data_IF_369662117962
#
_entry.id   IF_369662117962
#
_cell.length_a   1.000
_cell.length_b   1.000
_cell.length_c   1.000
_cell.angle_alpha   90.00
_cell.angle_beta   90.00
_cell.angle_gamma   90.00
#
_symmetry.space_group_name_H-M   'P 1'
#
loop_
_entity.id
_entity.type
_entity.pdbx_description
1 polymer ?
#
# COMPACT_ATOMS: atom_id res chain seq x y z
N UNK A 1 -11.91 -24.24 5.18
CA UNK A 1 -11.94 -22.36 5.42
C UNK A 1 -11.18 -22.45 3.92
N UNK A 2 -11.93 -22.79 3.10
CA UNK A 2 -11.28 -22.13 1.85
C UNK A 2 -11.28 -20.76 1.81
N UNK A 3 -9.72 -20.06 2.02
CA UNK A 3 -9.79 -18.52 1.50
C UNK A 3 -10.05 -18.79 0.37
N UNK A 4 -11.01 -17.92 0.30
CA UNK A 4 -11.59 -17.15 -1.19
C UNK A 4 -10.11 -16.65 -1.98
N UNK A 5 -10.41 -16.79 -3.43
CA UNK A 5 -9.57 -15.90 -4.28
C UNK A 5 -9.09 -14.00 -3.92
N UNK A 6 -9.73 -13.75 -2.98
CA UNK A 6 -9.82 -12.22 -2.51
C UNK A 6 -8.34 -11.95 -2.03
N UNK A 7 -8.06 -12.75 -0.80
CA UNK A 7 -6.68 -12.21 0.33
C UNK A 7 -5.39 -12.59 -0.94
N UNK A 8 -5.79 -13.60 -1.62
CA UNK A 8 -4.20 -13.69 -2.82
C UNK A 8 -4.33 -12.43 -3.74
N UNK A 9 -5.51 -12.01 -4.39
CA UNK A 9 -5.58 -10.86 -5.42
C UNK A 9 -5.64 -9.50 -4.30
N UNK A 10 -5.70 -9.11 -2.84
CA UNK A 10 -5.21 -8.37 -2.46
C UNK A 10 -3.76 -8.17 -2.09
N UNK A 11 -3.32 -9.26 -2.15
CA UNK A 11 -1.54 -9.27 -1.63
C UNK A 11 -0.91 -9.17 -2.95
N UNK A 12 -1.30 -9.97 -4.20
CA UNK A 12 -0.77 -9.63 -5.63
C UNK A 12 -0.82 -8.09 -5.73
N UNK A 13 -2.59 -7.31 -5.55
CA UNK A 13 -2.50 -6.05 -6.07
C UNK A 13 -1.87 -4.83 -5.28
N UNK A 14 -1.53 -5.40 -3.90
CA UNK A 14 -0.50 -4.81 -3.10
C UNK A 14 0.81 -4.47 -3.59
N UNK A 15 1.58 -5.90 -3.73
CA UNK A 15 2.62 -5.84 -4.16
C UNK A 15 3.38 -5.29 -5.62
N UNK A 16 2.20 -5.33 -6.49
CA UNK A 16 2.26 -4.41 -7.53
C UNK A 16 2.44 -2.71 -7.83
N UNK A 17 1.18 -2.65 -6.78
CA UNK A 17 1.41 -0.94 -6.34
C UNK A 17 2.50 -0.67 -5.62
N UNK A 18 2.84 -1.32 -4.54
CA UNK A 18 4.46 -0.96 -3.92
C UNK A 18 5.72 -1.02 -5.01
N UNK A 19 5.38 -2.10 -5.44
CA UNK A 19 6.70 -2.30 -6.51
C UNK A 19 6.72 -1.32 -7.61
N UNK A 20 5.32 -0.98 -8.58
CA UNK A 20 5.23 0.49 -9.22
C UNK A 20 5.91 1.65 -8.30
N UNK A 21 5.01 1.56 -7.03
CA UNK A 21 5.98 2.94 -6.65
C UNK A 21 7.22 2.98 -6.77
N UNK A 22 8.02 1.90 -6.12
CA UNK A 22 9.23 1.86 -5.86
C UNK A 22 10.26 2.20 -7.04
N UNK A 23 9.48 1.25 -8.47
CA UNK A 23 9.80 1.97 -9.79
C UNK A 23 9.74 3.33 -9.49
N UNK A 24 9.09 3.66 -9.67
CA UNK A 24 8.72 5.61 -9.82
C UNK A 24 9.47 6.53 -9.01
N UNK A 25 10.02 5.71 -8.33
CA UNK A 25 10.73 6.74 -6.84
C UNK A 25 12.39 6.04 -6.68
N UNK A 26 12.43 5.13 -7.78
CA UNK A 26 14.22 5.17 -8.07
C UNK A 26 14.90 4.22 -6.47
N UNK A 27 14.17 4.20 -5.71
CA UNK A 27 14.99 3.25 -4.53
C UNK A 27 14.53 3.89 -2.94
N UNK A 28 14.05 2.49 -2.07
CA UNK A 28 13.75 3.24 -0.87
C UNK A 28 13.57 2.04 0.24
N UNK A 29 15.41 0.82 0.85
CA UNK A 29 15.72 0.60 1.31
C UNK A 29 14.94 0.24 2.63
N UNK A 30 14.79 1.20 3.62
CA UNK A 30 14.33 1.44 4.79
C UNK A 30 12.79 1.27 4.55
N UNK A 31 12.29 2.33 3.76
CA UNK A 31 10.50 2.21 3.46
C UNK A 31 9.52 1.32 3.02
N UNK A 32 10.80 0.39 2.03
CA UNK A 32 10.00 -0.37 1.64
C UNK A 32 9.08 -1.77 2.87
N UNK A 33 10.23 -1.58 3.60
CA UNK A 33 9.28 -2.88 5.10
C UNK A 33 7.95 -1.60 5.54
N UNK A 34 7.49 -0.67 4.97
CA UNK A 34 6.53 -0.26 5.43
C UNK A 34 5.18 -0.17 4.50
N UNK A 35 6.40 0.42 2.98
CA UNK A 35 5.12 0.29 2.35
C UNK A 35 4.45 -0.65 1.61
N UNK A 36 5.20 -1.93 1.99
CA UNK A 36 4.30 -3.55 1.16
C UNK A 36 3.36 -3.64 1.67
N UNK A 37 3.15 -3.74 3.07
CA UNK A 37 2.29 -4.21 4.01
C UNK A 37 1.15 -3.05 4.17
N UNK A 38 1.89 -1.40 3.96
CA UNK A 38 0.59 -0.74 3.72
C UNK A 38 -0.43 -0.54 2.39
N UNK A 39 0.68 -0.72 1.48
CA UNK A 39 0.16 -1.23 -0.27
C UNK A 39 -1.23 -2.92 0.09
N UNK A 40 -1.08 -3.91 0.91
CA UNK A 40 -1.29 -4.84 0.95
C UNK A 40 -2.55 -4.88 1.85
N UNK A 41 -2.63 -4.13 2.78
CA UNK A 41 -3.23 -3.56 3.91
C UNK A 41 -4.56 -2.32 3.33
N UNK A 42 -4.29 -1.57 2.27
CA UNK A 42 -4.93 -0.54 1.42
C UNK A 42 -5.45 -1.49 0.74
N UNK A 43 -5.29 -2.69 -0.31
CA UNK A 43 -5.78 -3.42 -1.08
C UNK A 43 -6.97 -4.14 -0.56
N UNK A 44 -6.67 -4.79 0.67
CA UNK A 44 -7.66 -5.60 1.79
C UNK A 44 -8.79 -4.87 2.05
N UNK A 45 -8.67 -3.56 2.45
CA UNK A 45 -9.54 -2.56 3.20
C UNK A 45 -10.11 -1.81 1.47
N UNK A 46 -9.76 -1.49 0.66
CA UNK A 46 -10.09 -1.40 -0.79
C UNK A 46 -11.39 -2.36 -1.52
N UNK A 47 -10.61 -3.06 -1.38
CA UNK A 47 -12.25 -4.67 -1.39
C UNK A 47 -12.90 -4.97 -0.81
N UNK A 48 -13.42 -4.72 0.64
CA UNK A 48 -14.11 -4.59 1.42
C UNK A 48 -15.04 -3.58 1.11
N UNK A 49 -14.32 -2.30 0.73
CA UNK A 49 -14.98 -0.72 0.17
C UNK A 49 -16.03 -1.22 -0.65
N UNK A 50 -15.44 -1.76 -1.92
CA UNK A 50 -15.76 -2.22 -3.14
C UNK A 50 -16.97 -3.12 -2.91
N UNK A 51 -17.05 -4.01 -1.95
CA UNK A 51 -17.69 -5.24 -2.18
C UNK A 51 -19.51 -4.20 -1.38
N UNK A 52 -19.13 -3.41 -0.55
CA UNK A 52 -19.99 -2.76 -0.05
C UNK A 52 -20.76 -1.66 -0.92
N UNK A 53 -19.91 -0.74 -1.47
CA UNK A 53 -20.27 0.46 -2.53
C UNK A 53 -20.25 0.21 -3.98
N UNK A 54 -19.72 -1.17 -4.54
CA UNK A 54 -20.05 -1.67 -6.06
C UNK A 54 -18.67 -0.90 -6.55
N UNK A 55 -17.90 -2.11 -7.03
CA UNK A 55 -16.38 -1.54 -7.85
C UNK A 55 -16.91 -1.86 -9.46
N UNK A 56 -16.77 -0.71 -10.00
CA UNK A 56 -16.84 -0.52 -11.81
C UNK A 56 -16.10 -1.53 -12.17
N UNK A 57 -14.94 -2.02 -12.21
CA UNK A 57 -14.24 -2.97 -12.23
C UNK A 57 -13.45 -4.05 -10.99
N UNK A 58 -14.55 -5.23 -11.52
CA UNK A 58 -14.00 -6.60 -10.46
C UNK A 58 -13.46 -7.64 -11.43
N UNK A 59 -12.72 -8.18 -10.76
CA UNK A 59 -12.26 -10.05 -11.08
C UNK A 59 -12.94 -11.14 -9.92
N UNK A 60 -14.11 -11.81 -10.68
CA UNK A 60 -14.75 -11.98 -9.66
C UNK A 60 -15.74 -11.36 -8.65
N UNK A 61 -15.22 -11.68 -7.44
CA UNK A 61 -16.21 -10.79 -6.30
C UNK A 61 -15.47 -9.66 -5.95
N UNK A 62 -14.30 -9.92 -6.80
CA UNK A 62 -12.71 -8.87 -6.25
C UNK A 62 -12.63 -7.56 -7.06
N UNK A 63 -13.32 -6.53 -6.10
CA UNK A 63 -12.84 -5.13 -6.72
C UNK A 63 -11.69 -4.70 -6.87
N UNK A 64 -11.39 -4.25 -7.78
CA UNK A 64 -10.23 -3.93 -8.52
C UNK A 64 -9.79 -2.37 -8.34
N UNK A 65 -10.96 -2.14 -8.59
CA UNK A 65 -10.32 -0.14 -8.87
C UNK A 65 -10.12 0.49 -7.26
N UNK A 66 -11.38 -0.25 -6.23
CA UNK A 66 -11.37 -0.02 -5.02
C UNK A 66 -10.17 -0.41 -4.11
N UNK A 67 -9.46 -1.67 -4.63
CA UNK A 67 -8.41 -2.20 -3.79
C UNK A 67 -7.39 -1.29 -4.86
N UNK A 68 -7.21 -1.15 -5.47
CA UNK A 68 -6.25 0.34 -6.14
C UNK A 68 -6.16 1.00 -5.17
N UNK A 69 -6.99 2.14 -5.72
CA UNK A 69 -7.48 3.41 -4.82
C UNK A 69 -6.77 3.27 -3.57
N UNK A 70 -7.15 2.03 -2.33
CA UNK A 70 -6.67 2.23 -1.12
C UNK A 70 -5.40 1.77 -1.51
N UNK A 71 -4.65 0.87 -1.91
CA UNK A 71 -3.58 0.72 -1.83
C UNK A 71 -2.65 1.96 -2.22
N UNK A 72 -3.09 2.80 -3.25
CA UNK A 72 -2.57 4.14 -3.02
C UNK A 72 -2.40 5.08 -1.85
N UNK A 73 -3.84 5.08 -1.23
CA UNK A 73 -3.92 6.03 -0.40
C UNK A 73 -3.07 5.15 0.98
N UNK A 74 -2.96 3.75 1.14
CA UNK A 74 -1.91 3.53 2.47
C UNK A 74 -0.34 3.82 1.83
N UNK A 75 0.11 3.50 0.42
CA UNK A 75 1.16 4.03 0.27
C UNK A 75 1.49 5.59 0.73
N UNK A 76 0.67 6.65 0.47
CA UNK A 76 0.05 8.03 0.84
C UNK A 76 0.88 7.93 1.94
N UNK A 77 0.06 7.38 2.31
CA UNK A 77 0.03 7.82 4.06
C UNK A 77 1.58 7.60 4.54
N UNK A 78 1.98 5.95 4.54
CA UNK A 78 3.32 6.31 4.53
C UNK A 78 4.29 7.15 4.26
N UNK A 79 4.21 7.45 3.17
CA UNK A 79 5.03 8.31 2.68
C UNK A 79 4.95 9.38 3.33
N UNK A 80 4.00 10.33 3.67
CA UNK A 80 3.33 11.37 4.35
C UNK A 80 4.45 11.46 5.50
N UNK A 81 3.88 10.30 6.25
CA UNK A 81 4.28 10.15 8.13
C UNK A 81 5.98 10.03 8.04
N UNK A 82 6.22 9.36 7.37
CA UNK A 82 7.81 9.28 6.34
C UNK A 82 8.87 10.85 6.62
N UNK A 83 7.98 11.36 5.70
CA UNK A 83 8.19 12.53 5.54
C UNK A 83 8.21 13.43 6.51
N UNK A 84 7.23 13.50 7.45
CA UNK A 84 6.87 14.22 9.25
C UNK A 84 8.58 13.56 10.04
N UNK A 85 8.91 12.68 9.83
CA UNK A 85 9.81 11.94 10.87
C UNK A 85 10.83 12.88 11.11
N UNK A 86 11.65 12.54 12.26
CA UNK A 86 12.22 13.38 13.08
C UNK A 86 13.47 13.10 11.55
N UNK A 87 14.11 14.96 11.21
CA UNK A 87 15.25 14.77 10.86
C UNK A 87 16.60 14.44 11.87
N UNK A 88 17.45 13.92 11.64
CA UNK A 88 18.46 13.55 12.37
C UNK A 88 19.41 14.28 12.72
N UNK A 89 18.67 16.24 12.49
CA UNK A 89 19.71 17.07 12.51
C UNK A 89 19.88 17.38 14.51
N UNK A 90 20.66 16.80 14.66
CA UNK A 90 21.30 16.79 16.34
C UNK A 90 22.10 16.14 16.91
N UNK A 91 23.04 15.88 15.60
CA UNK A 91 24.28 14.61 16.59
C UNK A 91 25.62 15.41 15.49
N UNK A 92 25.72 17.18 15.83
CA UNK A 92 26.79 17.14 15.71
C UNK A 92 26.83 18.96 16.70
N UNK A 93 27.70 17.94 17.77
CA UNK A 93 28.24 19.02 19.21
C UNK A 93 29.22 18.34 19.59
N UNK A 94 30.22 18.28 18.64
CA UNK A 94 31.64 18.74 19.70
C UNK A 94 32.29 17.49 20.48
N UNK A 95 33.17 16.88 19.93
CA UNK A 95 34.54 16.46 20.31
C UNK A 95 35.52 16.48 19.15
#
# INVERSE_FOLDING_TARGET
MEIGPAPVLALLVGLFHASLYLLITGGARARMLLILPAAVLGAFAGQALGARLGDPLRIGDFGLLSASIVAWLGIGIVVLVSLLGPSRAGASTGR
#
